data_IF_177110314146
#
_entry.id   IF_177110314146
#
_cell.length_a   1.000
_cell.length_b   1.000
_cell.length_c   1.000
_cell.angle_alpha   90.00
_cell.angle_beta   90.00
_cell.angle_gamma   90.00
#
_symmetry.space_group_name_H-M   'P 1'
#
loop_
_entity.id
_entity.type
_entity.pdbx_description
1 polymer ?
#
# COMPACT_ATOMS: atom_id res chain seq x y z
N UNK A 1 5.19 11.70 28.88
CA UNK A 1 3.88 10.49 28.00
C UNK A 1 4.22 9.86 27.56
N UNK A 2 4.52 8.64 27.17
CA UNK A 2 4.65 8.13 26.43
C UNK A 2 3.42 8.15 25.37
N UNK A 3 3.32 8.53 24.22
CA UNK A 3 2.29 8.78 23.41
C UNK A 3 1.92 7.30 22.72
N UNK A 4 1.49 6.38 23.21
CA UNK A 4 0.93 4.98 22.62
C UNK A 4 0.71 5.67 21.23
N UNK A 5 1.11 5.74 20.20
CA UNK A 5 1.17 5.61 18.70
C UNK A 5 0.57 4.50 18.14
N UNK A 6 -0.86 4.45 17.54
CA UNK A 6 -1.68 3.52 17.23
C UNK A 6 -0.73 3.08 15.72
N UNK A 7 -0.60 1.66 15.86
CA UNK A 7 0.12 0.90 15.42
C UNK A 7 -0.59 0.99 13.90
N UNK A 8 0.46 1.02 12.29
CA UNK A 8 -0.67 1.47 11.24
C UNK A 8 -0.98 -0.05 10.87
N UNK A 9 -0.95 -1.04 11.42
CA UNK A 9 -2.34 -2.33 11.55
C UNK A 9 -3.67 -1.94 11.75
N UNK A 10 -3.70 -1.08 12.91
CA UNK A 10 -5.28 -0.82 12.76
C UNK A 10 -5.69 -0.16 11.89
N UNK A 11 -5.10 0.41 10.99
CA UNK A 11 -6.10 0.67 9.89
C UNK A 11 -6.40 0.15 8.77
N UNK A 12 -5.64 -1.73 8.68
CA UNK A 12 -5.33 -2.20 8.00
C UNK A 12 -7.12 -2.69 7.54
N UNK A 13 -8.01 -2.51 6.75
CA UNK A 13 -8.87 -3.03 5.86
C UNK A 13 -9.14 -4.40 5.25
N UNK A 14 -7.68 -4.95 5.64
CA UNK A 14 -7.88 -5.82 5.09
C UNK A 14 -6.74 -6.41 3.76
N UNK A 15 -6.65 -7.25 3.53
CA UNK A 15 -5.82 -7.65 1.74
C UNK A 15 -6.37 -7.46 0.83
N UNK A 16 -6.34 -6.28 -0.16
CA UNK A 16 -6.70 -5.95 -1.21
C UNK A 16 -6.80 -7.70 -2.10
N UNK A 17 -7.83 -7.79 -2.60
CA UNK A 17 -7.79 -8.87 -4.16
C UNK A 17 -6.83 -8.37 -4.75
N UNK A 18 -5.94 -8.94 -5.23
CA UNK A 18 -4.73 -8.41 -6.36
C UNK A 18 -5.73 -8.34 -7.71
N UNK A 19 -5.37 -7.23 -8.13
CA UNK A 19 -5.86 -7.17 -9.42
C UNK A 19 -4.62 -7.99 -10.84
N UNK A 20 -4.92 -7.61 -11.90
CA UNK A 20 -3.50 -8.31 -12.98
C UNK A 20 -2.44 -7.39 -12.59
N UNK A 21 -1.42 -8.12 -12.88
CA UNK A 21 0.28 -7.97 -12.35
C UNK A 21 0.49 -6.38 -13.51
N UNK A 22 -0.14 -6.35 -14.34
CA UNK A 22 -0.04 -4.84 -15.10
C UNK A 22 -0.68 -3.37 -14.42
N UNK A 23 -1.81 -4.19 -13.97
CA UNK A 23 -2.94 -3.02 -13.50
C UNK A 23 -2.07 -2.69 -11.56
N UNK A 24 -2.05 -3.47 -10.73
CA UNK A 24 -1.42 -3.50 -9.91
C UNK A 24 -0.20 -2.67 -10.09
N UNK A 25 0.97 -2.65 -11.06
CA UNK A 25 2.40 -1.93 -11.35
C UNK A 25 1.56 -0.23 -11.36
N UNK A 26 0.56 -0.05 -12.21
CA UNK A 26 0.06 1.26 -12.70
C UNK A 26 -0.23 1.82 -11.42
N UNK A 27 -1.14 0.90 -10.65
CA UNK A 27 -1.46 1.79 -9.11
C UNK A 27 -0.24 2.02 -8.16
N UNK A 28 0.15 1.21 -8.43
CA UNK A 28 1.63 1.22 -7.27
C UNK A 28 2.29 2.61 -7.64
N UNK A 29 2.52 3.16 -9.05
CA UNK A 29 3.15 3.82 -9.89
C UNK A 29 2.17 5.17 -8.98
N UNK A 30 0.66 5.23 -9.73
CA UNK A 30 -0.41 6.21 -8.91
C UNK A 30 0.13 7.07 -7.28
N UNK A 31 0.05 5.73 -6.57
CA UNK A 31 0.14 5.69 -5.05
C UNK A 31 1.60 6.43 -4.54
N UNK A 32 2.62 5.91 -5.77
CA UNK A 32 3.79 6.42 -5.01
C UNK A 32 3.80 7.92 -5.88
N UNK A 33 3.29 8.46 -6.86
CA UNK A 33 3.35 9.83 -7.20
C UNK A 33 2.48 10.81 -6.44
N UNK A 34 1.40 10.29 -5.83
CA UNK A 34 0.45 10.97 -4.96
C UNK A 34 0.72 10.88 -3.41
N UNK A 35 1.62 10.30 -3.12
CA UNK A 35 2.41 9.84 -1.27
C UNK A 35 3.89 10.69 -1.62
N UNK A 36 4.38 11.09 -3.02
CA UNK A 36 5.44 12.27 -2.81
C UNK A 36 5.32 13.22 -2.50
N UNK A 37 3.60 13.95 -3.04
CA UNK A 37 3.61 15.34 -2.68
C UNK A 37 2.91 15.38 -0.99
N UNK A 38 2.95 14.67 -0.42
CA UNK A 38 1.77 14.57 0.85
C UNK A 38 3.15 15.31 1.63
N UNK A 39 2.03 16.07 2.97
CA UNK A 39 2.77 16.50 3.81
C UNK A 39 3.48 15.70 5.34
N UNK A 40 4.78 15.41 5.01
CA UNK A 40 4.88 14.56 6.11
C UNK A 40 4.69 14.71 7.16
N UNK A 41 4.78 15.93 7.59
CA UNK A 41 4.38 16.71 9.13
C UNK A 41 3.13 16.50 9.66
N UNK A 42 2.26 16.15 8.40
CA UNK A 42 0.52 15.80 9.22
C UNK A 42 0.20 14.54 9.06
N UNK A 43 0.18 14.40 10.74
CA UNK A 43 0.19 13.17 11.25
C UNK A 43 -1.10 12.02 10.11
N UNK A 44 -1.99 13.18 9.38
CA UNK A 44 -3.41 12.42 8.95
C UNK A 44 -2.44 12.08 7.61
N UNK A 45 -1.47 13.18 6.96
CA UNK A 45 -0.77 12.35 5.58
C UNK A 45 0.14 11.84 5.42
N UNK A 46 0.74 11.68 6.12
CA UNK A 46 1.84 10.46 7.02
C UNK A 46 0.84 8.82 6.92
N UNK A 47 0.11 8.88 8.11
CA UNK A 47 -0.65 7.69 8.28
C UNK A 47 -1.51 7.04 6.92
N UNK A 48 -1.99 8.49 6.11
CA UNK A 48 -2.98 8.54 5.20
C UNK A 48 -1.87 7.27 3.98
N UNK A 49 -0.47 8.24 3.61
CA UNK A 49 0.22 7.71 2.90
C UNK A 49 0.93 6.24 2.93
N UNK A 50 1.27 6.40 4.27
CA UNK A 50 1.87 4.51 4.73
C UNK A 50 0.89 3.38 4.74
N UNK A 51 -0.72 3.87 5.16
CA UNK A 51 -1.64 2.84 4.67
C UNK A 51 -1.72 2.86 3.04
N UNK A 52 -1.87 3.52 2.47
CA UNK A 52 -1.98 3.41 1.08
C UNK A 52 -0.74 2.56 0.10
N UNK A 53 0.76 2.95 0.80
CA UNK A 53 1.64 2.32 0.24
C UNK A 53 1.68 1.03 0.43
N UNK A 54 1.73 0.90 2.31
CA UNK A 54 1.43 -0.65 2.41
C UNK A 54 0.58 -1.44 1.43
N UNK A 55 -0.60 -0.70 1.50
CA UNK A 55 -2.18 -1.73 0.89
C UNK A 55 -1.76 -2.23 -0.54
N UNK A 56 -0.82 -1.06 -1.36
CA UNK A 56 -0.44 -1.23 -2.91
C UNK A 56 1.09 -2.22 -3.45
N UNK A 57 1.66 -2.07 -1.95
CA UNK A 57 2.68 -3.11 -1.83
C UNK A 57 2.53 -4.39 -2.04
N UNK A 58 1.40 -4.97 -1.11
CA UNK A 58 0.75 -6.12 -0.59
C UNK A 58 0.14 -6.62 -2.08
N UNK A 59 -0.76 -5.91 -2.62
CA UNK A 59 -1.39 -5.65 -3.88
C UNK A 59 -0.32 -6.71 -4.87
N UNK A 60 0.58 -5.79 -4.92
CA UNK A 60 1.46 -5.99 -6.19
C UNK A 60 2.30 -7.32 -6.24
N UNK A 61 2.63 -7.60 -4.54
CA UNK A 61 3.40 -9.04 -4.82
C UNK A 61 2.24 -10.29 -4.79
N UNK A 62 0.71 -10.18 -4.24
CA UNK A 62 -0.15 -11.51 -4.16
C UNK A 62 -0.07 -11.44 -6.44
N UNK A 63 0.17 -10.21 -7.13
CA UNK A 63 -0.06 -9.66 -7.90
C UNK A 63 1.06 -10.83 -9.14
N UNK A 64 1.87 -10.78 -8.62
CA UNK A 64 3.19 -11.03 -8.63
C UNK A 64 3.65 -12.71 -8.80
N UNK A 65 2.65 -12.92 -7.58
CA UNK A 65 3.31 -14.32 -7.29
C UNK A 65 2.20 -15.38 -7.52
N UNK A 66 0.96 -14.48 -7.80
CA UNK A 66 -0.08 -15.15 -9.12
C UNK A 66 -0.04 -15.44 -10.54
N UNK A 67 0.80 -14.62 -10.81
CA UNK A 67 1.85 -14.31 -12.07
C UNK A 67 2.42 -15.76 -12.46
N UNK A 68 2.97 -15.73 -11.15
CA UNK A 68 4.62 -16.58 -11.19
C UNK A 68 4.35 -18.12 -11.36
N UNK A 69 2.83 -18.51 -10.31
CA UNK A 69 2.35 -19.23 -10.37
C UNK A 69 1.47 -19.84 -11.22
N UNK A 70 1.04 -19.46 -12.26
CA UNK A 70 0.55 -19.72 -13.72
C UNK A 70 1.78 -20.09 -14.72
N UNK A 71 2.66 -20.17 -14.51
CA UNK A 71 3.93 -20.38 -15.05
C UNK A 71 4.54 -21.61 -15.05
N UNK A 72 3.90 -22.18 -14.72
CA UNK A 72 4.39 -23.63 -14.15
C UNK A 72 3.53 -24.90 -14.49
#
# INVERSE_FOLDING_TARGET
MSMNATPLSAYDGGDPTPASASAELRMAAEILDETATADIHSDTDMIRSAVALRMRLRALVAALDAKAGEGQ
#
